data_IF_560206665272
#
_entry.id   IF_560206665272
#
_cell.length_a   1.000
_cell.length_b   1.000
_cell.length_c   1.000
_cell.angle_alpha   90.00
_cell.angle_beta   90.00
_cell.angle_gamma   90.00
#
_symmetry.space_group_name_H-M   'P 1'
#
loop_
_entity.id
_entity.type
_entity.pdbx_description
1 polymer ?
#
# COMPACT_ATOMS: atom_id res chain seq x y z
N UNK A 1 -1.23 -17.49 -13.21
CA UNK A 1 -0.78 -17.95 -12.00
C UNK A 1 0.70 -17.94 -11.87
N UNK A 2 1.42 -18.47 -12.90
CA UNK A 2 2.90 -18.41 -12.94
C UNK A 2 3.47 -16.81 -12.57
N UNK A 3 2.74 -15.56 -13.36
CA UNK A 3 3.61 -14.51 -13.00
C UNK A 3 3.26 -13.80 -11.86
N UNK A 4 2.48 -14.25 -10.87
CA UNK A 4 1.88 -13.81 -9.99
C UNK A 4 1.82 -14.49 -8.70
N UNK A 5 3.01 -16.02 -8.43
CA UNK A 5 3.41 -16.35 -7.88
C UNK A 5 2.49 -17.19 -7.09
N UNK A 6 0.98 -17.20 -7.58
CA UNK A 6 -0.21 -17.65 -6.68
C UNK A 6 0.02 -19.52 -6.46
N UNK A 7 0.30 -20.09 -4.89
CA UNK A 7 0.21 -20.95 -4.96
C UNK A 7 -1.32 -21.27 -4.50
N UNK A 8 -1.46 -23.13 -4.22
CA UNK A 8 -1.08 -24.13 -5.16
C UNK A 8 -1.30 -23.59 -6.65
N UNK A 9 -0.61 -23.92 -7.71
CA UNK A 9 -0.81 -23.48 -9.28
C UNK A 9 -1.76 -24.65 -9.75
N UNK A 10 -3.22 -24.68 -9.34
CA UNK A 10 -4.46 -25.14 -9.81
C UNK A 10 -5.60 -24.83 -9.88
N UNK A 11 -6.11 -24.44 -11.22
CA UNK A 11 -6.76 -23.43 -11.27
C UNK A 11 -8.65 -23.80 -11.48
N UNK A 12 -8.44 -24.99 -10.84
CA UNK A 12 -9.57 -25.30 -10.16
C UNK A 12 -9.93 -25.30 -8.35
N UNK A 13 -8.82 -24.77 -7.83
CA UNK A 13 -9.33 -24.60 -6.35
C UNK A 13 -9.70 -23.81 -5.90
N UNK A 14 -11.06 -23.70 -5.17
CA UNK A 14 -11.63 -22.20 -5.04
C UNK A 14 -10.55 -21.71 -4.02
N UNK A 15 -11.15 -20.47 -4.32
CA UNK A 15 -10.24 -19.18 -3.70
C UNK A 15 -10.14 -19.27 -2.17
N UNK A 16 -11.78 -19.99 -1.82
CA UNK A 16 -11.67 -19.87 -0.36
C UNK A 16 -10.94 -20.49 0.16
N UNK A 17 -10.22 -21.44 -0.45
CA UNK A 17 -9.38 -22.69 -0.15
C UNK A 17 -7.84 -22.39 -0.09
N UNK A 18 -7.76 -20.93 -0.53
CA UNK A 18 -6.36 -20.21 -0.68
C UNK A 18 -6.05 -19.20 0.47
N UNK A 19 -4.59 -19.67 0.76
CA UNK A 19 -3.90 -18.63 2.17
C UNK A 19 -4.56 -17.12 1.84
N UNK A 20 -4.51 -16.23 2.88
CA UNK A 20 -4.86 -14.89 2.34
C UNK A 20 -3.68 -14.48 1.22
N UNK A 21 -2.61 -14.51 1.60
CA UNK A 21 -1.92 -14.01 0.63
C UNK A 21 -2.33 -14.41 -0.16
N UNK A 22 -2.03 -15.63 -1.06
CA UNK A 22 -2.29 -15.98 -2.20
C UNK A 22 -4.24 -15.13 -2.67
N UNK A 23 -5.48 -15.25 -1.92
CA UNK A 23 -6.19 -14.61 -2.32
C UNK A 23 -5.93 -13.04 -2.93
N UNK A 24 -5.20 -12.26 -2.15
CA UNK A 24 -4.69 -11.46 -2.14
C UNK A 24 -3.76 -10.89 -3.28
N UNK A 25 -2.78 -11.86 -3.61
CA UNK A 25 -2.04 -11.91 -4.68
C UNK A 25 -3.29 -12.03 -6.54
N UNK A 26 -4.03 -12.83 -5.99
CA UNK A 26 -5.24 -13.29 -6.85
C UNK A 26 -6.14 -11.52 -7.68
N UNK A 27 -6.48 -11.31 -6.32
CA UNK A 27 -7.32 -10.05 -6.56
C UNK A 27 -6.25 -8.77 -7.27
N UNK A 28 -4.92 -8.54 -6.70
CA UNK A 28 -3.75 -7.54 -7.71
C UNK A 28 -3.81 -7.90 -8.85
N UNK A 29 -3.84 -9.63 -8.99
CA UNK A 29 -3.19 -9.80 -10.57
C UNK A 29 -4.47 -9.46 -11.33
N UNK A 30 -5.49 -9.44 -11.16
CA UNK A 30 -6.98 -9.51 -11.51
C UNK A 30 -6.98 -7.84 -12.00
N UNK A 31 -6.90 -6.75 -10.77
CA UNK A 31 -6.60 -5.22 -11.06
C UNK A 31 -5.17 -5.05 -12.08
N UNK A 32 -4.32 -5.53 -12.22
CA UNK A 32 -3.07 -5.43 -12.73
C UNK A 32 -3.76 -6.14 -14.59
N UNK A 33 -4.52 -6.73 -14.45
CA UNK A 33 -4.62 -7.47 -15.87
C UNK A 33 -5.31 -6.47 -16.85
N UNK A 34 -6.51 -5.73 -16.30
CA UNK A 34 -7.13 -4.67 -16.80
C UNK A 34 -6.41 -3.43 -16.69
N UNK A 35 -4.78 -3.62 -16.52
CA UNK A 35 -3.91 -2.37 -16.98
C UNK A 35 -4.68 -1.19 -16.81
N UNK A 36 -5.07 -0.79 -15.34
CA UNK A 36 -5.67 0.79 -14.99
C UNK A 36 -4.81 1.84 -15.08
N UNK A 37 -5.20 2.72 -15.42
CA UNK A 37 -4.49 4.05 -15.15
C UNK A 37 -4.15 4.28 -14.09
N UNK A 38 -4.83 4.30 -12.79
CA UNK A 38 -5.33 4.44 -11.42
C UNK A 38 -5.73 3.33 -10.76
N UNK A 39 -4.63 2.93 -9.83
CA UNK A 39 -4.72 1.90 -8.97
C UNK A 39 -5.16 2.59 -7.47
N UNK A 40 -6.28 2.24 -6.70
CA UNK A 40 -6.76 2.10 -5.17
C UNK A 40 -6.12 0.87 -4.54
N UNK A 41 -5.46 1.03 -3.96
CA UNK A 41 -4.58 -0.35 -3.24
C UNK A 41 -5.07 0.37 -1.77
N UNK A 42 -6.14 -0.36 -0.87
CA UNK A 42 -6.73 -0.23 0.16
C UNK A 42 -6.53 -1.41 1.38
N UNK A 43 -5.39 -1.50 2.40
CA UNK A 43 -5.19 -2.30 3.37
C UNK A 43 -4.47 -3.54 2.33
N UNK A 44 -3.17 -3.20 1.62
CA UNK A 44 -2.87 -4.16 0.85
C UNK A 44 -2.25 -5.54 0.93
N UNK A 45 -1.76 -5.14 2.23
CA UNK A 45 -0.60 -6.12 3.16
C UNK A 45 -1.02 -6.68 4.57
N UNK A 46 -2.57 -6.29 4.64
CA UNK A 46 -3.06 -6.34 6.14
C UNK A 46 -3.13 -8.05 6.23
N UNK A 47 -2.30 -8.47 7.81
CA UNK A 47 -2.24 -9.96 7.73
C UNK A 47 -1.58 -10.96 6.86
N UNK A 48 -0.99 -10.17 6.15
CA UNK A 48 -0.11 -11.18 5.54
C UNK A 48 1.19 -11.40 5.82
N UNK A 49 2.09 -12.41 5.65
CA UNK A 49 3.19 -12.69 6.19
C UNK A 49 3.96 -12.13 4.70
N UNK A 50 5.49 -12.35 5.26
CA UNK A 50 6.36 -11.40 4.74
C UNK A 50 6.54 -11.53 3.53
N UNK A 51 6.93 -12.65 2.83
CA UNK A 51 7.07 -13.19 1.42
C UNK A 51 5.70 -12.05 0.78
N UNK A 52 4.56 -12.18 1.20
CA UNK A 52 3.43 -12.07 0.32
C UNK A 52 3.29 -10.16 0.36
N UNK A 53 4.09 -9.76 1.53
CA UNK A 53 4.11 -8.08 1.29
C UNK A 53 5.29 -7.61 0.57
N UNK A 54 6.07 -8.58 0.68
CA UNK A 54 7.01 -8.06 -0.43
C UNK A 54 6.74 -8.91 -1.81
N UNK A 55 6.22 -8.96 -2.21
CA UNK A 55 5.27 -9.79 -3.49
C UNK A 55 4.79 -8.53 -4.20
N UNK A 56 3.14 -8.11 -2.85
CA UNK A 56 2.83 -7.14 -3.33
C UNK A 56 3.13 -5.67 -3.39
N UNK A 57 4.24 -5.28 -2.56
CA UNK A 57 5.21 -3.99 -2.51
C UNK A 57 5.93 -4.04 -4.13
N UNK A 58 6.35 -5.11 -4.24
CA UNK A 58 6.93 -4.85 -6.26
C UNK A 58 6.15 -4.92 -7.19
N UNK A 59 5.28 -5.34 -7.26
CA UNK A 59 3.76 -5.06 -8.08
C UNK A 59 3.64 -3.40 -8.07
N UNK A 60 3.41 -3.34 -7.15
CA UNK A 60 2.89 -1.65 -6.59
C UNK A 60 4.15 -0.86 -7.50
N UNK A 61 5.43 -1.32 -6.73
CA UNK A 61 6.38 -0.44 -7.26
C UNK A 61 6.59 -0.59 -8.90
N UNK A 62 6.21 -1.88 -9.27
CA UNK A 62 6.14 -2.32 -11.12
C UNK A 62 5.08 -0.94 -11.80
N UNK A 63 4.04 -0.96 -10.92
CA UNK A 63 3.09 0.03 -11.83
C UNK A 63 3.53 1.00 -11.41
N UNK A 64 3.65 1.66 -10.71
CA UNK A 64 4.41 3.20 -10.54
C UNK A 64 5.59 3.26 -11.17
N UNK A 65 6.44 2.33 -11.79
CA UNK A 65 7.52 2.47 -13.10
C UNK A 65 7.04 2.60 -14.04
N UNK A 66 6.12 2.34 -14.30
CA UNK A 66 5.30 2.09 -15.77
C UNK A 66 4.36 3.71 -16.18
N UNK A 67 4.47 4.40 -15.17
CA UNK A 67 3.43 5.65 -15.16
C UNK A 67 2.11 5.77 -14.72
N UNK A 68 2.15 4.19 -13.96
CA UNK A 68 0.58 4.53 -13.77
C UNK A 68 0.29 5.31 -11.77
N UNK A 69 -0.63 5.83 -11.63
CA UNK A 69 -1.03 6.42 -10.36
C UNK A 69 -1.51 5.44 -9.01
N UNK A 70 -0.84 5.10 -8.20
CA UNK A 70 -1.50 4.59 -6.91
C UNK A 70 -2.04 5.78 -5.94
N UNK A 71 -3.19 5.32 -5.26
CA UNK A 71 -3.55 5.65 -4.29
C UNK A 71 -3.41 4.49 -3.11
N UNK A 72 -2.24 4.57 -2.19
CA UNK A 72 -2.00 3.80 -1.13
C UNK A 72 -2.86 4.11 -0.01
N UNK A 73 -3.87 3.75 0.17
CA UNK A 73 -4.48 3.93 1.91
C UNK A 73 -3.93 2.78 2.91
N UNK A 74 -3.03 2.68 4.32
CA UNK A 74 -2.60 2.16 5.16
C UNK A 74 -2.46 2.56 6.12
N UNK A 75 -2.56 1.42 7.55
CA UNK A 75 -2.47 2.07 8.71
C UNK A 75 -0.67 1.54 9.16
N UNK A 76 -0.21 0.76 8.29
CA UNK A 76 1.39 0.26 8.42
C UNK A 76 2.01 1.56 8.37
N UNK A 77 2.62 2.03 9.23
CA UNK A 77 3.25 3.39 8.89
C UNK A 77 4.98 3.19 7.81
N UNK A 78 5.45 2.16 8.01
CA UNK A 78 6.48 1.27 7.09
C UNK A 78 5.97 1.07 5.53
N UNK A 79 5.29 0.50 5.29
CA UNK A 79 4.12 0.36 4.18
C UNK A 79 4.43 2.06 3.60
N UNK A 80 3.74 2.75 4.42
CA UNK A 80 3.29 4.23 3.64
C UNK A 80 4.88 4.56 3.32
N UNK A 81 5.79 4.62 4.32
CA UNK A 81 7.42 5.44 3.74
C UNK A 81 8.12 5.17 3.14
N UNK A 82 7.81 3.37 2.80
CA UNK A 82 8.67 2.96 2.21
C UNK A 82 8.28 2.80 0.38
N UNK A 83 6.76 3.20 -0.16
CA UNK A 83 6.27 3.17 -0.99
C UNK A 83 5.80 4.38 -1.83
N UNK A 84 5.59 5.59 -0.58
CA UNK A 84 4.89 6.81 -1.14
C UNK A 84 6.01 7.80 -1.87
N UNK A 85 5.93 8.09 -2.59
CA UNK A 85 6.19 9.39 -3.20
C UNK A 85 5.71 11.05 -2.18
N UNK A 86 4.40 10.74 -1.92
CA UNK A 86 3.81 11.58 -1.31
C UNK A 86 2.80 11.47 -0.05
N UNK A 87 2.76 11.89 0.97
CA UNK A 87 1.73 11.17 2.10
C UNK A 87 1.08 12.41 2.46
N UNK A 88 -0.43 11.75 2.22
CA UNK A 88 -1.62 12.67 2.99
C UNK A 88 -1.83 12.02 4.67
N UNK A 89 -2.31 12.93 5.76
CA UNK A 89 -2.40 12.45 6.71
C UNK A 89 -3.59 12.42 6.97
N UNK A 90 -4.87 11.82 7.02
CA UNK A 90 -6.37 12.01 7.78
C UNK A 90 -6.61 12.12 8.48
N UNK A 91 -7.37 13.09 9.45
CA UNK A 91 -7.78 12.64 10.84
C UNK A 91 -8.89 13.73 11.16
N UNK A 92 -10.06 12.88 11.65
CA UNK A 92 -11.59 13.96 11.66
C UNK A 92 -12.24 13.66 10.19
N UNK A 93 -11.93 13.60 9.34
CA UNK A 93 -12.51 13.20 8.16
C UNK A 93 -11.64 14.36 7.27
N UNK A 94 -10.74 14.87 7.76
CA UNK A 94 -9.77 16.11 6.60
C UNK A 94 -8.56 15.75 6.55
N UNK A 95 -7.70 16.35 5.72
CA UNK A 95 -6.34 16.16 5.54
C UNK A 95 -6.01 16.65 6.35
N UNK A 96 -4.92 16.58 7.68
CA UNK A 96 -4.07 17.09 8.76
C UNK A 96 -2.68 17.36 8.33
N UNK A 97 -1.97 17.00 7.80
CA UNK A 97 -0.72 16.99 7.26
C UNK A 97 -0.53 16.66 5.72
N UNK A 98 0.02 17.58 5.00
CA UNK A 98 0.87 16.48 3.32
C UNK A 98 2.62 16.69 3.31
N UNK A 99 2.89 15.65 3.24
CA UNK A 99 4.04 15.23 3.44
C UNK A 99 4.96 15.05 2.27
N UNK A 100 5.42 15.73 1.71
CA UNK A 100 6.88 15.60 0.36
C UNK A 100 7.59 14.52 0.56
N UNK A 101 8.28 13.81 -0.71
CA UNK A 101 9.42 13.04 -0.77
C UNK A 101 10.29 13.45 0.05
N UNK A 102 11.21 14.54 -0.32
CA UNK A 102 11.95 15.19 0.62
C UNK A 102 12.26 15.29 1.92
N UNK A 103 10.67 15.29 2.48
CA UNK A 103 10.31 15.60 4.03
C UNK A 103 10.62 13.96 4.63
N UNK A 104 10.10 12.92 3.79
CA UNK A 104 10.42 11.83 4.25
C UNK A 104 11.40 11.14 3.91
N UNK A 105 12.24 11.06 3.55
CA UNK A 105 13.83 10.43 3.18
C UNK A 105 14.94 11.97 4.24
N UNK A 106 14.73 13.17 4.35
CA UNK A 106 15.56 13.52 5.50
C UNK A 106 15.19 13.57 6.86
N UNK A 107 13.83 13.74 7.16
CA UNK A 107 13.21 13.85 8.58
C UNK A 107 13.50 12.02 9.40
N UNK A 108 14.62 12.25 10.67
CA UNK A 108 14.66 11.04 11.82
C UNK A 108 13.21 10.54 12.06
N UNK A 109 12.51 11.56 12.40
CA UNK A 109 11.51 11.23 13.24
C UNK A 109 9.92 11.65 12.53
N UNK A 110 10.57 11.31 11.35
CA UNK A 110 8.80 11.35 10.38
C UNK A 110 7.70 10.11 11.24
N UNK A 111 7.82 8.70 11.07
CA UNK A 111 6.85 8.65 12.11
C UNK A 111 6.42 8.77 13.29
N UNK A 112 7.17 9.51 13.93
CA UNK A 112 6.52 10.47 14.86
C UNK A 112 5.69 11.33 14.70
N UNK A 113 6.02 12.14 13.86
CA UNK A 113 5.16 13.68 13.09
C UNK A 113 3.86 12.90 12.63
N UNK A 114 4.06 11.91 11.61
CA UNK A 114 2.90 10.93 11.01
C UNK A 114 2.31 11.00 12.30
N UNK A 115 2.40 10.60 13.21
CA UNK A 115 1.45 9.53 14.29
C UNK A 115 1.17 10.81 15.29
N UNK A 116 1.48 11.96 15.29
CA UNK A 116 1.03 13.08 16.28
C UNK A 116 -0.30 13.71 14.84
N UNK A 117 0.25 13.88 13.64
CA UNK A 117 -1.06 13.96 12.82
C UNK A 117 -2.30 13.14 12.67
N UNK A 118 -2.24 11.71 12.98
CA UNK A 118 -3.21 10.81 13.50
C UNK A 118 -4.10 10.99 14.19
N UNK A 119 -3.45 11.19 15.26
CA UNK A 119 -3.83 11.70 16.50
C UNK A 119 -4.53 12.99 16.63
N UNK A 120 -4.70 13.62 15.81
CA UNK A 120 -4.60 15.02 15.61
C UNK A 120 -4.13 16.20 16.24
N UNK A 121 -2.71 16.09 17.07
CA UNK A 121 -2.16 16.73 18.18
C UNK A 121 -1.27 17.84 16.98
N UNK A 122 -1.17 17.43 15.85
CA UNK A 122 -0.50 19.21 14.86
C UNK A 122 -1.57 19.92 14.32
N UNK A 123 -2.78 19.78 14.38
CA UNK A 123 -4.03 20.19 13.91
C UNK A 123 -4.03 21.37 14.44
N UNK A 124 -3.16 21.74 15.40
CA UNK A 124 -3.79 23.37 16.46
C UNK A 124 -2.74 24.46 15.82
N UNK A 125 -2.41 24.80 14.99
CA UNK A 125 -1.36 25.71 14.64
C UNK A 125 -2.10 26.07 12.90
N UNK A 126 -3.19 26.69 13.35
CA UNK A 126 -3.54 27.61 11.92
C UNK A 126 -2.97 28.54 11.66
#
# INVERSE_FOLDING_TARGET
MERFDVRPRNLEIMARDLSVGNQQKIILAREIANSPDVLIAFQPTRGLDVGAIEYIHLELIKLRDQGKAILLISYELDEILNLSDRIAVICDGCISAEIPYAKIISEKNIKEEIGLHMAGGAAVKG
#
